data_IF_201697358778
#
_entry.id   IF_201697358778
#
_cell.length_a   1.000
_cell.length_b   1.000
_cell.length_c   1.000
_cell.angle_alpha   90.00
_cell.angle_beta   90.00
_cell.angle_gamma   90.00
#
_symmetry.space_group_name_H-M   'P 1'
#
loop_
_entity.id
_entity.type
_entity.pdbx_description
1 polymer ?
#
# COMPACT_ATOMS: atom_id res chain seq x y z
N UNK A 1 3.96 -10.99 1.58
CA UNK A 1 3.24 -10.51 2.77
C UNK A 1 4.32 -11.55 3.89
N UNK A 2 4.65 -10.68 5.39
CA UNK A 2 4.85 -11.67 6.33
C UNK A 2 4.47 -11.25 7.30
N UNK A 3 4.57 -12.08 8.52
CA UNK A 3 4.04 -12.00 10.30
C UNK A 3 5.71 -11.40 10.48
N UNK A 4 5.54 -10.11 11.17
CA UNK A 4 6.70 -9.84 11.62
C UNK A 4 7.20 -9.43 12.80
N UNK A 5 5.87 -10.13 13.84
CA UNK A 5 5.99 -10.13 15.19
C UNK A 5 4.84 -10.67 15.86
N UNK A 6 4.80 -11.42 16.58
CA UNK A 6 3.78 -11.98 17.65
C UNK A 6 3.23 -10.81 19.05
N UNK A 7 1.91 -10.73 19.20
CA UNK A 7 1.84 -10.05 20.53
C UNK A 7 0.82 -10.39 21.33
N UNK A 8 0.22 -9.80 22.11
CA UNK A 8 -0.89 -10.07 22.93
C UNK A 8 -2.22 -9.26 22.71
N UNK A 9 -1.72 -8.76 21.62
CA UNK A 9 -3.23 -7.98 21.10
C UNK A 9 -2.61 -7.44 19.83
N UNK A 10 -3.78 -7.03 18.72
CA UNK A 10 -4.04 -6.29 17.78
C UNK A 10 -3.16 -5.09 17.71
N UNK A 11 -3.84 -4.40 18.64
CA UNK A 11 -3.34 -2.95 19.34
C UNK A 11 -2.10 -2.75 19.70
N UNK A 12 -0.80 -3.58 20.04
CA UNK A 12 0.02 -3.45 20.11
C UNK A 12 1.15 -4.34 18.92
N UNK A 13 0.36 -3.96 17.85
CA UNK A 13 1.03 -4.17 16.59
C UNK A 13 1.63 -2.87 16.02
N UNK A 14 2.60 -2.95 15.16
CA UNK A 14 2.91 -1.26 14.63
C UNK A 14 1.94 -1.25 13.56
N UNK A 15 1.21 0.29 13.62
CA UNK A 15 0.34 0.86 12.63
C UNK A 15 1.28 1.42 11.45
N UNK A 16 0.36 1.78 10.71
CA UNK A 16 0.05 2.56 9.53
C UNK A 16 0.61 1.80 8.13
N UNK A 17 1.02 2.63 7.29
CA UNK A 17 0.71 2.19 5.57
C UNK A 17 1.20 0.87 5.30
N UNK A 18 0.73 -0.05 5.00
CA UNK A 18 1.29 -1.61 4.83
C UNK A 18 0.99 -2.53 5.86
N UNK A 19 0.65 -2.43 7.29
CA UNK A 19 0.51 -2.85 7.99
C UNK A 19 -0.71 -3.09 8.56
N UNK A 20 -0.89 -4.30 9.20
CA UNK A 20 -2.22 -4.90 9.89
C UNK A 20 -1.72 -5.99 10.70
N UNK A 21 -2.97 -6.51 11.77
CA UNK A 21 -2.83 -7.51 12.50
C UNK A 21 -4.27 -8.61 12.53
N UNK A 22 -3.94 -10.02 13.08
CA UNK A 22 -4.95 -10.66 12.94
C UNK A 22 -5.14 -11.29 13.97
N UNK A 23 -5.54 -10.96 14.77
CA UNK A 23 -5.85 -11.29 16.24
C UNK A 23 -6.87 -12.68 16.51
N UNK A 24 -6.97 -13.22 17.46
CA UNK A 24 -7.51 -14.62 18.17
C UNK A 24 -7.14 -14.89 19.34
N UNK A 25 -8.51 -15.34 20.02
CA UNK A 25 -8.75 -14.90 21.67
C UNK A 25 -9.05 -16.71 21.52
N UNK A 26 -8.49 -17.49 22.40
CA UNK A 26 -9.02 -18.41 23.21
C UNK A 26 -8.33 -18.89 24.72
N UNK A 27 -9.57 -19.24 25.62
CA UNK A 27 -9.47 -19.03 26.89
C UNK A 27 -8.84 -18.13 27.59
N UNK A 28 -9.46 -17.15 27.32
CA UNK A 28 -8.96 -16.20 27.82
C UNK A 28 -8.09 -15.50 27.46
N UNK A 29 -7.07 -15.73 26.36
CA UNK A 29 -5.61 -15.21 26.02
C UNK A 29 -5.67 -14.68 24.65
N UNK A 30 -5.37 -13.30 24.69
CA UNK A 30 -5.42 -13.22 23.17
C UNK A 30 -4.01 -13.15 22.54
N UNK A 31 -3.60 -13.69 21.21
CA UNK A 31 -2.42 -13.72 20.70
C UNK A 31 -2.92 -12.75 19.52
N UNK A 32 -2.17 -12.32 18.83
CA UNK A 32 -2.00 -11.31 17.83
C UNK A 32 -0.84 -11.27 17.28
N UNK A 33 -0.70 -11.68 15.24
CA UNK A 33 -0.29 -11.71 14.03
C UNK A 33 0.26 -10.38 14.05
N UNK A 34 1.47 -10.35 14.33
CA UNK A 34 1.43 -8.32 13.10
C UNK A 34 1.82 -8.69 12.04
N UNK A 35 1.38 -8.19 11.03
CA UNK A 35 1.14 -8.66 9.29
C UNK A 35 2.28 -7.23 8.74
N UNK A 36 2.70 -7.21 7.95
CA UNK A 36 3.92 -6.58 7.16
C UNK A 36 3.98 -6.74 5.53
N UNK A 37 3.19 -5.93 4.57
CA UNK A 37 3.02 -5.86 3.73
C UNK A 37 4.94 -6.09 2.83
N UNK A 38 4.82 -7.10 1.49
CA UNK A 38 6.25 -6.74 1.22
C UNK A 38 5.58 -6.14 -0.33
N UNK A 39 5.96 -5.33 -0.47
CA UNK A 39 5.98 -4.13 -1.82
C UNK A 39 7.17 -4.79 -2.87
N UNK A 40 6.56 -5.21 -4.23
CA UNK A 40 7.64 -5.63 -5.23
C UNK A 40 6.82 -5.01 -6.48
N UNK A 41 7.49 -4.35 -6.60
CA UNK A 41 7.94 -3.76 -8.29
C UNK A 41 7.21 -4.54 -9.42
N UNK A 42 6.11 -3.91 -10.65
CA UNK A 42 5.49 -4.81 -11.11
C UNK A 42 4.36 -5.53 -10.79
N UNK A 43 3.89 -5.42 -9.25
CA UNK A 43 2.90 -6.46 -9.14
C UNK A 43 1.81 -4.95 -9.07
N UNK A 44 0.59 -5.42 -8.43
CA UNK A 44 -0.50 -4.50 -8.36
C UNK A 44 -1.36 -4.87 -7.54
N UNK A 45 -2.06 -3.66 -6.76
CA UNK A 45 -3.10 -3.82 -5.82
C UNK A 45 -4.43 -3.04 -5.95
N UNK A 46 -5.36 -3.01 -4.93
CA UNK A 46 -6.58 -2.19 -5.33
C UNK A 46 -6.52 -1.32 -4.65
N UNK A 47 -6.90 -0.07 -5.30
CA UNK A 47 -7.76 1.23 -4.63
C UNK A 47 -8.75 1.97 -4.65
N UNK A 48 -9.29 3.28 -4.16
CA UNK A 48 -10.24 3.71 -4.27
C UNK A 48 -10.17 4.84 -4.52
N UNK A 49 -10.37 5.67 -5.80
CA UNK A 49 -10.42 6.88 -5.98
C UNK A 49 -11.68 7.82 -5.94
N UNK A 50 -11.44 8.87 -5.23
CA UNK A 50 -12.60 9.64 -5.52
C UNK A 50 -12.51 10.58 -5.80
N UNK A 51 -13.47 11.71 -6.71
CA UNK A 51 -13.14 12.98 -7.20
C UNK A 51 -11.91 12.98 -8.58
N UNK A 52 -11.67 13.63 -9.44
CA UNK A 52 -11.07 14.09 -10.76
C UNK A 52 -9.95 14.64 -10.38
N UNK A 53 -9.42 14.64 -11.62
CA UNK A 53 -8.00 15.89 -12.18
C UNK A 53 -7.46 16.34 -10.35
N UNK A 54 -7.07 17.72 -10.13
CA UNK A 54 -6.39 17.86 -9.39
C UNK A 54 -6.95 17.97 -7.21
N UNK A 55 -7.93 17.50 -7.83
CA UNK A 55 -8.13 17.02 -6.72
C UNK A 55 -9.11 15.30 -5.57
N UNK A 56 -8.61 14.90 -7.04
CA UNK A 56 -9.10 13.26 -6.89
C UNK A 56 -7.89 12.84 -5.55
N UNK A 57 -8.46 11.89 -4.84
CA UNK A 57 -8.26 11.34 -3.69
C UNK A 57 -7.89 9.93 -3.60
N UNK A 58 -6.80 9.43 -3.68
CA UNK A 58 -6.25 7.90 -3.69
C UNK A 58 -6.22 7.08 -2.70
N UNK A 59 -7.21 6.49 -2.36
CA UNK A 59 -7.03 5.05 -1.27
C UNK A 59 -6.71 3.95 -1.48
N UNK A 60 -5.31 3.48 -0.85
CA UNK A 60 -4.54 2.34 -1.25
C UNK A 60 -5.06 1.14 -0.65
N UNK A 61 -5.29 0.32 -0.92
CA UNK A 61 -5.39 -0.72 -0.29
C UNK A 61 -4.32 -1.93 -0.03
N UNK A 62 -3.42 -1.10 0.90
CA UNK A 62 -2.00 -1.53 0.75
C UNK A 62 -1.76 -2.75 1.39
N UNK A 63 -2.30 -3.59 1.77
CA UNK A 63 -2.52 -5.22 1.83
C UNK A 63 -2.90 -5.88 1.08
N UNK A 64 -3.71 -5.54 -0.27
CA UNK A 64 -4.43 -6.16 -1.03
C UNK A 64 -3.20 -6.92 -2.23
N UNK A 65 -3.18 -7.61 -2.61
CA UNK A 65 -2.97 -7.86 -4.22
C UNK A 65 -3.68 -8.58 -5.22
N UNK A 66 -3.89 -8.00 -6.09
CA UNK A 66 -4.51 -8.52 -7.87
C UNK A 66 -3.73 -8.90 -8.84
N UNK A 67 -4.30 -9.30 -9.86
CA UNK A 67 -3.77 -9.22 -10.84
C UNK A 67 -3.75 -7.95 -11.77
N UNK A 68 -2.65 -7.07 -12.31
CA UNK A 68 -2.91 -5.78 -13.27
C UNK A 68 -4.21 -5.93 -13.84
N UNK A 69 -4.28 -6.93 -14.33
CA UNK A 69 -5.36 -6.96 -15.50
C UNK A 69 -7.10 -8.00 -15.62
N UNK A 70 -7.04 -7.57 -13.74
CA UNK A 70 -8.32 -8.09 -13.53
C UNK A 70 -9.58 -7.17 -13.44
N UNK A 71 -10.55 -8.04 -13.80
CA UNK A 71 -11.71 -8.05 -14.41
C UNK A 71 -12.90 -7.87 -13.73
N UNK A 72 -12.39 -8.29 -12.35
CA UNK A 72 -13.14 -8.19 -10.94
C UNK A 72 -12.73 -7.72 -9.79
N UNK A 73 -12.89 -6.74 -9.02
CA UNK A 73 -12.58 -6.29 -7.60
C UNK A 73 -13.78 -6.03 -6.75
N UNK A 74 -13.85 -6.48 -5.52
CA UNK A 74 -15.16 -5.76 -4.62
C UNK A 74 -15.15 -4.80 -5.15
N UNK A 75 -16.47 -3.90 -4.95
CA UNK A 75 -17.05 -3.20 -4.87
C UNK A 75 -16.59 -1.94 -4.68
N UNK A 76 -15.70 -1.76 -3.31
CA UNK A 76 -15.21 -0.75 -2.58
C UNK A 76 -13.93 0.17 -3.54
N UNK A 77 -13.59 -0.83 -4.35
CA UNK A 77 -12.45 -0.23 -4.98
C UNK A 77 -13.26 -0.28 -6.77
N UNK A 78 -12.51 1.08 -6.98
CA UNK A 78 -12.47 1.20 -8.44
C UNK A 78 -11.38 1.58 -9.79
N UNK A 79 -10.22 1.61 -8.92
CA UNK A 79 -9.48 1.81 -9.44
C UNK A 79 -8.13 0.46 -9.34
N UNK A 80 -7.11 -0.12 -10.24
CA UNK A 80 -5.86 -0.69 -9.90
C UNK A 80 -4.93 0.09 -9.73
N UNK A 81 -3.79 0.29 -9.35
CA UNK A 81 -2.20 0.90 -9.07
C UNK A 81 -1.80 -0.23 -9.50
N UNK A 82 -0.62 -0.14 -10.31
CA UNK A 82 0.86 -1.10 -10.42
C UNK A 82 1.99 -0.15 -9.82
N UNK A 83 2.54 -1.24 -9.21
CA UNK A 83 3.74 -0.52 -8.27
C UNK A 83 4.88 -0.25 -9.19
N UNK A 84 5.20 1.01 -9.61
CA UNK A 84 6.19 1.32 -10.47
C UNK A 84 7.61 1.60 -9.58
N UNK A 85 7.47 1.78 -8.69
CA UNK A 85 9.23 1.76 -7.73
C UNK A 85 8.79 1.43 -6.08
N UNK A 86 9.49 0.94 -6.06
CA UNK A 86 10.16 0.65 -3.92
C UNK A 86 11.37 1.10 -3.70
N UNK A 87 11.56 2.78 -3.02
CA UNK A 87 12.82 2.79 -2.84
C UNK A 87 13.13 3.08 -1.50
N UNK A 88 14.19 3.67 -0.76
CA UNK A 88 14.08 4.42 0.42
C UNK A 88 13.52 5.23 0.69
N UNK A 89 12.94 5.98 1.58
CA UNK A 89 12.40 7.58 1.41
C UNK A 89 13.23 8.55 2.06
N UNK A 90 13.39 9.47 1.24
CA UNK A 90 14.08 10.69 1.54
C UNK A 90 13.62 11.33 2.44
N UNK A 91 14.36 12.38 3.56
CA UNK A 91 13.22 13.48 4.34
C UNK A 91 12.53 13.97 3.65
N UNK A 92 12.11 14.37 2.59
CA UNK A 92 10.80 14.80 2.03
C UNK A 92 10.33 14.44 1.19
N UNK A 93 10.24 13.34 1.05
CA UNK A 93 9.72 12.14 0.32
C UNK A 93 7.92 12.49 -0.33
N UNK A 94 7.59 13.17 -1.37
CA UNK A 94 6.67 12.91 -2.48
C UNK A 94 6.34 12.13 -3.84
N UNK A 95 5.75 11.97 -4.27
CA UNK A 95 5.04 11.45 -5.61
C UNK A 95 6.10 11.76 -6.79
N UNK A 96 7.00 13.55 -6.54
CA UNK A 96 7.78 13.62 -7.43
C UNK A 96 9.24 12.90 -7.52
N UNK A 97 9.37 12.35 -6.46
CA UNK A 97 10.54 11.46 -5.98
C UNK A 97 10.47 9.99 -7.07
N UNK A 98 8.94 9.75 -7.25
CA UNK A 98 8.82 8.78 -7.89
C UNK A 98 9.19 8.91 -9.86
N UNK A 99 9.10 10.26 -10.26
CA UNK A 99 10.01 10.25 -11.63
C UNK A 99 10.98 9.96 -11.94
N UNK A 100 10.57 8.49 -12.90
CA UNK A 100 11.74 7.97 -13.46
C UNK A 100 13.28 8.50 -14.29
N UNK A 101 13.02 9.71 -14.89
CA UNK A 101 13.79 10.41 -15.33
C UNK A 101 13.16 12.03 -15.41
N UNK A 102 14.20 13.10 -16.14
CA UNK A 102 13.92 14.27 -16.04
C UNK A 102 12.77 14.39 -17.03
N UNK A 103 11.99 15.32 -16.45
CA UNK A 103 10.57 15.80 -17.62
C UNK A 103 9.86 14.86 -17.53
N UNK A 104 9.49 13.81 -16.79
CA UNK A 104 8.71 12.49 -16.11
C UNK A 104 7.53 13.32 -16.22
N UNK A 105 6.27 13.05 -17.37
CA UNK A 105 5.14 13.53 -16.99
C UNK A 105 3.81 12.23 -16.72
N UNK A 106 4.39 11.46 -16.38
CA UNK A 106 3.16 10.33 -15.69
C UNK A 106 2.98 10.55 -13.97
N UNK A 107 1.64 10.43 -14.31
CA UNK A 107 1.19 10.85 -12.78
C UNK A 107 0.93 9.81 -11.72
N UNK A 108 1.97 9.90 -10.57
CA UNK A 108 2.37 9.19 -9.47
C UNK A 108 1.28 9.37 -8.27
N UNK A 109 1.19 8.13 -7.75
CA UNK A 109 0.52 8.17 -6.46
C UNK A 109 1.28 7.24 -5.56
N UNK A 110 1.82 8.34 -4.16
CA UNK A 110 2.93 7.47 -3.18
C UNK A 110 2.17 7.21 -2.15
N UNK A 111 3.02 6.50 -1.41
CA UNK A 111 3.09 6.39 -0.13
C UNK A 111 4.30 6.09 0.86
N UNK A 112 4.12 6.51 2.01
CA UNK A 112 5.58 6.15 2.81
C UNK A 112 5.14 4.80 3.83
N UNK A 113 5.31 3.81 3.48
CA UNK A 113 5.10 2.63 3.90
C UNK A 113 6.29 2.28 5.24
N UNK A 114 6.38 1.17 5.58
CA UNK A 114 7.68 0.29 6.57
C UNK A 114 7.39 1.18 7.46
N UNK A 115 6.66 2.10 8.27
CA UNK A 115 6.97 3.36 9.40
C UNK A 115 7.66 4.66 8.67
N UNK A 116 7.70 4.50 7.25
CA UNK A 116 8.31 5.88 6.55
C UNK A 116 9.51 5.66 6.30
N UNK A 117 9.95 4.79 6.04
CA UNK A 117 11.01 4.28 5.90
C UNK A 117 11.48 3.92 3.87
N UNK A 118 10.43 3.82 3.61
CA UNK A 118 10.23 3.36 2.53
C UNK A 118 9.11 4.25 1.53
N UNK A 119 9.94 4.67 0.31
CA UNK A 119 8.77 5.55 -0.67
C UNK A 119 8.07 4.04 -1.43
N UNK A 120 6.94 3.78 -1.37
CA UNK A 120 6.26 3.85 -2.69
C UNK A 120 5.61 4.27 -3.93
N UNK A 121 6.06 3.36 -5.01
CA UNK A 121 5.86 4.53 -6.22
C UNK A 121 4.39 3.74 -6.81
N UNK A 122 3.29 4.15 -7.41
CA UNK A 122 2.42 3.82 -8.24
C UNK A 122 2.31 4.39 -9.22
N UNK A 123 0.96 4.20 -10.20
CA UNK A 123 0.32 4.71 -11.36
C UNK A 123 -0.77 3.85 -11.04
N UNK A 124 -2.14 4.61 -11.87
CA UNK A 124 -3.30 3.48 -12.20
C UNK A 124 -2.77 2.69 -13.52
N UNK A 125 -3.10 1.51 -12.87
CA UNK A 125 -3.04 0.60 -14.30
C UNK A 125 -3.93 1.05 -15.28
N UNK A 126 -3.84 1.22 -16.72
CA UNK A 126 -4.33 1.48 -17.89
C UNK A 126 -4.79 0.15 -19.00
N UNK A 127 -3.86 -1.01 -18.92
CA UNK A 127 -4.08 -1.63 -19.67
C UNK A 127 -2.89 -1.46 -20.81
#
# INVERSE_FOLDING_TARGET
MWVSAVRSGGGACPQGPGRNSLSYTSRGRTTALCMTRRFTVGYCLLAEQTGSGRQARMNAGLMTVVDCDAKRVPARYNRILHITGVYKAPASASAANCARVQGDRTYYWSWLVNGGRTLLCTMVYQG
#
